data_IF_498243943366
#
_entry.id   IF_498243943366
#
_cell.length_a   1.000
_cell.length_b   1.000
_cell.length_c   1.000
_cell.angle_alpha   90.00
_cell.angle_beta   90.00
_cell.angle_gamma   90.00
#
_symmetry.space_group_name_H-M   'P 1'
#
loop_
_entity.id
_entity.type
_entity.pdbx_description
1 polymer ?
#
# COMPACT_ATOMS: atom_id res chain seq x y z
N UNK A 1 -40.15 4.79 -47.06
CA UNK A 1 -41.02 5.15 -46.19
C UNK A 1 -39.87 5.05 -44.64
N UNK A 2 -39.34 6.30 -44.14
CA UNK A 2 -38.48 6.34 -43.03
C UNK A 2 -39.15 6.27 -41.90
N UNK A 3 -38.56 5.49 -40.99
CA UNK A 3 -39.32 5.95 -39.65
C UNK A 3 -38.96 6.55 -39.13
N UNK A 4 -39.35 7.91 -38.34
CA UNK A 4 -39.00 8.88 -37.55
C UNK A 4 -38.80 8.10 -36.39
N UNK A 5 -37.80 9.43 -36.16
CA UNK A 5 -36.99 9.73 -34.27
C UNK A 5 -38.07 10.44 -33.82
N UNK A 6 -38.18 9.55 -32.05
CA UNK A 6 -38.95 10.11 -31.24
C UNK A 6 -38.00 11.67 -30.60
N UNK A 7 -38.86 11.97 -30.64
CA UNK A 7 -38.08 13.96 -29.92
C UNK A 7 -38.16 13.47 -28.12
N UNK A 8 -37.20 14.73 -27.67
CA UNK A 8 -37.01 13.96 -26.70
C UNK A 8 -37.74 15.12 -25.62
N UNK A 9 -38.09 14.80 -24.25
CA UNK A 9 -39.45 15.87 -23.66
C UNK A 9 -38.74 17.32 -22.98
N UNK A 10 -39.42 17.60 -22.91
CA UNK A 10 -39.31 19.20 -22.61
C UNK A 10 -38.85 19.53 -20.88
N UNK A 11 -37.44 19.86 -20.23
CA UNK A 11 -37.22 20.47 -19.09
C UNK A 11 -37.71 21.83 -18.84
N UNK A 12 -38.76 21.84 -17.65
CA UNK A 12 -39.37 22.94 -17.31
C UNK A 12 -38.25 23.55 -16.44
N UNK A 13 -37.98 24.68 -16.51
CA UNK A 13 -37.35 25.43 -15.54
C UNK A 13 -38.01 25.95 -14.62
N UNK A 14 -38.63 25.60 -13.39
CA UNK A 14 -38.69 26.35 -12.30
C UNK A 14 -38.56 25.44 -10.95
N UNK A 15 -37.73 25.41 -10.15
CA UNK A 15 -37.82 24.66 -9.06
C UNK A 15 -36.92 25.18 -7.60
N UNK A 16 -37.21 26.09 -7.59
CA UNK A 16 -36.68 27.27 -6.18
C UNK A 16 -37.17 26.44 -5.46
N UNK A 17 -36.24 25.44 -4.05
CA UNK A 17 -36.74 24.95 -3.01
C UNK A 17 -36.31 26.22 -1.84
N UNK A 18 -37.94 25.87 -1.08
CA UNK A 18 -38.40 26.77 -0.15
C UNK A 18 -36.92 26.65 0.87
N UNK A 19 -36.57 28.18 1.75
CA UNK A 19 -35.93 27.68 3.10
C UNK A 19 -36.33 26.92 4.22
N UNK A 20 -35.35 26.41 5.03
CA UNK A 20 -35.89 25.68 6.15
C UNK A 20 -36.65 26.83 7.16
N UNK A 21 -37.48 26.17 8.38
CA UNK A 21 -38.39 27.01 9.14
C UNK A 21 -36.94 27.71 10.10
N UNK A 22 -37.44 29.05 10.52
CA UNK A 22 -36.91 29.87 11.55
C UNK A 22 -37.68 28.98 13.17
N UNK A 23 -36.12 29.01 13.73
CA UNK A 23 -36.78 28.32 15.03
C UNK A 23 -36.34 29.92 16.05
N UNK A 24 -37.63 29.91 16.75
CA UNK A 24 -37.87 31.09 17.44
C UNK A 24 -36.91 31.11 18.89
N UNK A 25 -36.11 31.80 19.69
CA UNK A 25 -36.11 31.56 20.91
C UNK A 25 -36.42 31.91 21.84
N UNK A 26 -37.31 31.27 22.55
CA UNK A 26 -37.74 31.36 23.58
C UNK A 26 -37.37 30.61 25.15
N UNK A 27 -37.16 31.26 26.35
CA UNK A 27 -37.09 30.73 27.01
C UNK A 27 -35.66 30.29 27.75
N UNK A 28 -35.26 31.36 28.71
CA UNK A 28 -34.23 31.14 29.22
C UNK A 28 -33.96 32.07 30.28
N UNK A 29 -35.17 31.89 31.66
CA UNK A 29 -34.93 32.70 32.96
C UNK A 29 -35.66 31.66 33.93
N UNK A 30 -35.07 30.97 34.62
CA UNK A 30 -35.01 30.57 35.87
C UNK A 30 -34.13 29.42 35.91
N UNK A 31 -33.35 29.27 37.22
CA UNK A 31 -33.08 28.34 38.07
C UNK A 31 -31.56 28.94 38.89
N UNK A 32 -31.70 30.07 38.72
CA UNK A 32 -30.55 30.15 39.46
C UNK A 32 -30.78 30.24 41.15
N UNK A 33 -30.51 29.53 42.32
CA UNK A 33 -31.11 29.47 43.55
C UNK A 33 -31.16 28.62 43.76
N UNK A 34 -30.39 27.42 44.33
CA UNK A 34 -29.98 26.28 45.01
C UNK A 34 -28.96 25.03 45.43
N UNK A 35 -28.02 25.80 45.32
CA UNK A 35 -26.70 25.16 46.24
C UNK A 35 -25.95 26.01 46.80
N UNK A 36 -26.45 25.56 48.62
CA UNK A 36 -25.47 25.64 49.53
C UNK A 36 -25.89 24.40 50.56
N UNK A 37 -24.77 23.78 50.89
CA UNK A 37 -24.85 23.00 52.15
C UNK A 37 -24.64 21.45 51.66
N UNK A 38 -23.89 20.78 51.53
CA UNK A 38 -23.64 19.27 52.00
C UNK A 38 -22.04 19.13 51.62
N UNK A 39 -21.18 19.61 52.78
CA UNK A 39 -20.04 18.56 52.92
C UNK A 39 -20.26 17.24 53.08
N UNK A 40 -19.85 16.46 52.82
CA UNK A 40 -19.80 14.82 53.04
C UNK A 40 -18.45 14.19 52.15
N UNK A 41 -17.58 13.74 53.39
CA UNK A 41 -16.16 13.22 52.52
C UNK A 41 -16.33 12.15 51.68
N UNK A 42 -16.09 12.90 50.53
CA UNK A 42 -15.99 11.58 49.16
C UNK A 42 -14.08 11.32 49.24
N UNK A 43 -13.98 10.16 49.51
CA UNK A 43 -12.59 9.24 49.29
C UNK A 43 -12.53 9.48 47.81
N UNK A 44 -11.22 10.62 47.16
CA UNK A 44 -10.54 10.75 45.93
C UNK A 44 -10.15 9.43 45.88
N UNK A 45 -10.72 8.58 45.13
CA UNK A 45 -9.95 7.22 44.51
C UNK A 45 -8.87 8.15 43.51
N UNK A 46 -8.08 8.22 43.46
CA UNK A 46 -6.89 8.83 42.51
C UNK A 46 -6.76 7.32 41.69
N UNK A 47 -7.14 7.70 40.62
CA UNK A 47 -6.64 6.59 39.37
C UNK A 47 -5.90 6.72 38.87
N UNK A 48 -4.44 5.70 39.39
CA UNK A 48 -3.54 5.75 38.87
C UNK A 48 -3.76 5.24 37.53
N UNK A 49 -2.53 6.80 36.69
CA UNK A 49 -2.60 6.52 35.36
C UNK A 49 -1.98 5.26 35.05
N UNK A 50 -2.87 4.54 33.93
CA UNK A 50 -2.39 3.58 33.36
C UNK A 50 -0.99 3.66 32.39
N UNK A 51 -0.19 3.14 32.92
CA UNK A 51 0.96 2.70 32.37
C UNK A 51 1.00 2.06 30.69
N UNK A 52 0.58 2.30 29.95
CA UNK A 52 0.48 1.97 28.79
C UNK A 52 2.27 1.55 28.13
N UNK A 53 2.12 0.13 28.90
CA UNK A 53 3.49 -0.64 28.62
C UNK A 53 3.34 -0.63 26.91
N UNK A 54 4.20 -0.29 26.27
CA UNK A 54 4.82 -0.05 24.50
C UNK A 54 4.11 -1.58 24.62
N UNK A 55 3.97 -1.90 23.41
CA UNK A 55 3.95 -3.27 22.62
C UNK A 55 4.88 -3.84 22.32
N UNK A 56 5.39 -5.20 22.52
CA UNK A 56 6.72 -5.46 22.44
C UNK A 56 7.41 -4.97 21.08
N UNK A 57 8.59 -4.35 20.93
CA UNK A 57 9.16 -4.45 19.64
C UNK A 57 10.07 -5.70 19.41
N UNK A 58 9.19 -6.69 18.38
CA UNK A 58 9.83 -7.78 17.43
C UNK A 58 11.11 -7.57 17.34
N UNK A 59 12.49 -7.74 18.68
CA UNK A 59 13.19 -7.54 18.39
C UNK A 59 14.02 -8.86 17.31
N UNK A 60 14.38 -8.09 16.34
CA UNK A 60 15.04 -8.71 15.24
C UNK A 60 16.32 -9.05 15.77
N UNK A 61 16.64 -9.83 16.08
CA UNK A 61 18.70 -10.38 16.36
C UNK A 61 19.21 -9.75 14.67
N UNK A 62 20.26 -9.04 15.51
CA UNK A 62 21.34 -8.81 14.54
C UNK A 62 21.48 -8.38 12.78
N UNK A 63 20.93 -7.37 12.90
CA UNK A 63 21.08 -6.39 11.73
C UNK A 63 19.66 -6.03 10.88
N UNK A 64 19.27 -4.80 10.39
CA UNK A 64 18.41 -4.39 9.83
C UNK A 64 18.71 -4.74 8.37
N UNK A 65 17.76 -5.25 7.40
CA UNK A 65 18.52 -5.57 5.89
C UNK A 65 18.83 -4.44 5.50
N UNK A 66 20.16 -4.24 5.10
CA UNK A 66 20.93 -3.38 3.66
C UNK A 66 19.58 -2.76 2.50
N UNK A 67 18.69 -3.31 2.00
CA UNK A 67 17.85 -3.78 1.25
C UNK A 67 16.70 -4.24 1.52
N UNK A 68 15.56 -3.31 1.03
CA UNK A 68 14.64 -3.84 0.80
C UNK A 68 13.97 -3.73 -0.42
N UNK A 69 13.52 -4.78 -1.59
CA UNK A 69 12.63 -4.48 -2.67
C UNK A 69 11.40 -5.12 -3.03
N UNK A 70 10.56 -4.14 -3.46
CA UNK A 70 9.19 -4.22 -3.19
C UNK A 70 8.40 -4.62 -4.65
N UNK A 71 8.38 -5.67 -5.50
CA UNK A 71 7.95 -5.71 -6.43
C UNK A 71 6.08 -5.87 -6.78
N UNK A 72 5.28 -4.98 -7.09
CA UNK A 72 3.87 -5.14 -7.18
C UNK A 72 3.68 -5.15 -8.33
N UNK A 73 2.86 -6.79 -8.71
CA UNK A 73 2.46 -6.92 -9.57
C UNK A 73 0.58 -6.89 -9.69
N UNK A 74 -0.09 -7.30 -10.92
CA UNK A 74 -1.55 -6.19 -11.14
C UNK A 74 -2.35 -7.40 -11.36
N UNK A 75 -3.28 -7.40 -10.47
CA UNK A 75 -5.15 -8.11 -11.32
C UNK A 75 -5.17 -9.38 -11.19
N UNK A 76 -3.90 -10.31 -10.48
CA UNK A 76 -4.52 -11.45 -10.37
C UNK A 76 -4.36 -12.53 -9.43
N UNK A 77 -5.95 -13.36 -9.30
CA UNK A 77 -6.38 -14.07 -8.15
C UNK A 77 -4.96 -14.94 -7.57
N UNK A 78 -5.17 -15.40 -6.39
CA UNK A 78 -4.22 -16.04 -5.43
C UNK A 78 -3.97 -17.69 -6.87
N UNK A 79 -4.91 -17.97 -6.93
CA UNK A 79 -5.09 -19.66 -7.63
C UNK A 79 -4.37 -19.15 -9.06
N UNK A 80 -4.66 -17.88 -9.85
CA UNK A 80 -4.20 -17.81 -11.45
C UNK A 80 -2.87 -17.77 -11.29
N UNK A 81 -2.38 -17.80 -10.12
CA UNK A 81 -0.46 -17.47 -10.05
C UNK A 81 -0.49 -18.65 -9.45
N UNK A 82 -0.53 -18.66 -8.44
CA UNK A 82 -0.36 -19.91 -6.92
C UNK A 82 -0.55 -21.04 -7.28
N UNK A 83 -0.19 -22.31 -7.51
CA UNK A 83 -0.22 -23.83 -8.25
C UNK A 83 -0.62 -23.53 -9.89
N UNK A 84 -0.52 -22.63 -10.53
CA UNK A 84 -1.20 -22.34 -11.71
C UNK A 84 0.47 -22.73 -12.76
N UNK A 85 -0.09 -23.60 -14.07
CA UNK A 85 1.08 -24.00 -15.11
C UNK A 85 1.55 -22.71 -15.70
N UNK A 86 0.50 -21.52 -15.81
CA UNK A 86 1.75 -20.89 -17.12
C UNK A 86 2.28 -19.83 -16.20
N UNK A 87 3.00 -19.97 -14.64
CA UNK A 87 3.62 -19.73 -13.75
C UNK A 87 4.57 -19.86 -13.04
N UNK A 88 5.24 -20.61 -13.77
CA UNK A 88 6.52 -21.98 -13.17
C UNK A 88 7.69 -21.34 -12.32
N UNK A 89 8.29 -20.30 -12.95
CA UNK A 89 8.86 -19.58 -12.34
C UNK A 89 8.43 -18.66 -10.82
N UNK A 90 7.49 -18.02 -10.62
CA UNK A 90 6.96 -18.19 -9.61
C UNK A 90 6.57 -18.75 -8.40
N UNK A 91 5.84 -20.06 -8.87
CA UNK A 91 5.82 -21.07 -7.99
C UNK A 91 6.93 -21.89 -7.77
N UNK A 92 7.67 -21.45 -8.08
CA UNK A 92 9.74 -22.21 -7.86
C UNK A 92 9.77 -21.24 -6.65
N UNK A 93 9.85 -20.17 -6.74
CA UNK A 93 9.68 -18.68 -5.88
C UNK A 93 9.21 -18.99 -4.13
N UNK A 94 8.10 -19.33 -4.63
CA UNK A 94 6.86 -19.74 -3.50
C UNK A 94 7.23 -20.79 -3.05
N UNK A 95 7.89 -21.77 -3.74
CA UNK A 95 8.18 -23.35 -2.74
C UNK A 95 9.69 -22.86 -2.54
N UNK A 96 11.10 -22.44 -2.63
CA UNK A 96 12.03 -22.23 -2.16
C UNK A 96 11.71 -21.25 -1.24
N UNK A 97 10.92 -20.20 -1.14
CA UNK A 97 10.78 -19.04 0.12
C UNK A 97 9.77 -18.91 0.49
N UNK A 98 9.42 -17.58 1.21
CA UNK A 98 8.41 -17.41 1.77
C UNK A 98 6.82 -17.45 1.46
N UNK A 99 5.99 -17.54 1.57
CA UNK A 99 4.92 -17.78 1.15
C UNK A 99 3.29 -17.72 2.19
N UNK A 100 3.57 -15.81 1.90
CA UNK A 100 1.38 -15.92 2.55
C UNK A 100 0.68 -15.94 1.42
N UNK A 101 -0.22 -17.55 2.85
CA UNK A 101 -1.02 -18.47 1.93
C UNK A 101 -2.64 -17.58 1.61
N UNK A 102 -2.86 -16.58 2.16
CA UNK A 102 -3.68 -15.88 2.81
C UNK A 102 -3.38 -14.73 2.86
N UNK A 103 -3.28 -14.66 1.67
CA UNK A 103 -2.88 -12.38 1.30
C UNK A 103 -4.15 -11.69 0.67
N UNK A 104 -4.93 -10.43 1.54
CA UNK A 104 -5.65 -10.19 0.75
C UNK A 104 -5.50 -8.68 0.16
N UNK A 105 -6.19 -8.09 -0.45
CA UNK A 105 -5.79 -6.65 -1.11
C UNK A 105 -6.41 -5.87 -0.23
N UNK A 106 -6.75 -4.38 -0.38
CA UNK A 106 -7.32 -3.79 0.36
C UNK A 106 -8.80 -3.41 -0.02
N UNK A 107 -8.79 -3.00 -1.15
CA UNK A 107 -10.55 -2.66 -2.22
C UNK A 107 -9.73 -2.84 -4.17
N UNK A 108 -10.78 -2.11 -4.55
CA UNK A 108 -10.83 -2.15 -6.11
C UNK A 108 -10.91 -0.59 -5.79
N UNK A 109 -10.41 0.06 -7.26
CA UNK A 109 -9.64 -0.51 -8.61
C UNK A 109 -8.10 -0.13 -7.73
N UNK A 110 -6.93 -0.33 -8.72
CA UNK A 110 -5.46 -0.72 -8.60
C UNK A 110 -4.81 0.40 -7.40
N UNK A 111 -5.35 2.06 -7.62
CA UNK A 111 -4.49 3.12 -6.88
C UNK A 111 -4.72 2.90 -5.62
N UNK A 112 -5.64 2.94 -4.84
CA UNK A 112 -5.95 3.00 -3.60
C UNK A 112 -5.10 1.93 -2.29
N UNK A 113 -4.73 0.43 -3.41
CA UNK A 113 -3.63 -0.23 -2.77
C UNK A 113 -2.71 0.11 -2.73
N UNK A 114 -2.13 0.62 -3.88
CA UNK A 114 -0.61 0.74 -3.96
C UNK A 114 -0.69 2.31 -2.96
N UNK A 115 -1.45 3.16 -2.71
CA UNK A 115 -1.80 4.25 -1.46
C UNK A 115 -1.86 3.70 -0.28
N UNK A 116 -2.52 2.12 0.02
CA UNK A 116 -2.55 1.75 1.29
C UNK A 116 -1.17 1.21 1.53
N UNK A 117 -0.15 0.72 0.63
CA UNK A 117 0.92 -0.01 0.65
C UNK A 117 2.02 1.46 0.69
N UNK A 118 1.69 1.99 0.48
CA UNK A 118 3.05 3.26 0.79
C UNK A 118 2.69 4.02 2.10
N UNK A 119 1.57 4.16 2.17
CA UNK A 119 0.86 5.62 2.97
C UNK A 119 -0.10 5.03 4.26
N UNK A 120 -0.48 3.47 4.19
CA UNK A 120 -1.13 3.06 5.68
C UNK A 120 -2.43 3.37 5.29
N UNK A 121 -3.35 3.88 4.01
CA UNK A 121 -4.35 4.20 3.60
C UNK A 121 -4.87 4.67 2.38
N UNK A 122 -6.17 4.40 1.70
CA UNK A 122 -6.60 4.67 0.54
C UNK A 122 -6.80 6.11 0.44
N UNK A 123 -6.69 6.93 1.26
CA UNK A 123 -6.56 8.41 1.74
C UNK A 123 -8.71 9.22 1.24
N UNK A 124 -9.35 8.34 1.19
CA UNK A 124 -10.46 8.01 0.39
C UNK A 124 -10.38 8.25 -0.51
N UNK A 125 -9.23 7.78 -1.56
CA UNK A 125 -9.47 7.43 -3.15
C UNK A 125 -10.28 6.17 -3.18
N UNK A 126 -11.06 5.95 -4.40
CA UNK A 126 -11.70 4.80 -4.81
C UNK A 126 -11.86 4.56 -6.29
N UNK A 127 -11.07 5.43 -6.92
CA UNK A 127 -10.60 5.18 -7.96
C UNK A 127 -9.30 5.44 -8.69
N UNK A 128 -9.12 4.82 -10.21
CA UNK A 128 -8.13 5.30 -10.80
C UNK A 128 -7.76 6.51 -11.34
N UNK A 129 -8.02 7.76 -10.72
CA UNK A 129 -7.79 9.07 -10.68
C UNK A 129 -6.48 9.41 -11.08
N UNK A 130 -6.61 10.17 -12.18
CA UNK A 130 -4.74 10.33 -12.84
C UNK A 130 -4.72 11.97 -12.15
N UNK A 131 -5.49 12.70 -12.13
CA UNK A 131 -5.24 14.13 -11.37
C UNK A 131 -5.48 14.31 -9.86
N UNK A 132 -5.79 12.91 -8.74
CA UNK A 132 -6.32 13.24 -7.64
C UNK A 132 -4.41 13.26 -6.78
N UNK A 133 -4.82 13.68 -5.64
CA UNK A 133 -3.32 14.06 -5.25
C UNK A 133 -3.93 13.57 -3.58
N UNK A 134 -2.41 13.29 -3.03
CA UNK A 134 -2.49 12.89 -1.45
C UNK A 134 -1.61 13.98 -0.50
N UNK A 135 -2.28 14.89 0.38
CA UNK A 135 -1.26 15.51 0.90
C UNK A 135 -1.23 14.88 2.76
N UNK A 136 -0.51 13.81 2.43
CA UNK A 136 -0.31 13.32 3.86
C UNK A 136 1.28 12.54 4.27
N UNK A 137 1.84 12.28 5.05
CA UNK A 137 2.88 11.65 5.36
C UNK A 137 2.98 10.25 5.08
N UNK A 138 3.64 9.77 4.54
CA UNK A 138 4.18 8.23 3.51
C UNK A 138 5.45 7.57 3.85
N UNK A 139 5.63 6.40 3.52
CA UNK A 139 6.73 5.94 3.55
C UNK A 139 8.22 6.20 3.34
N UNK A 140 7.89 7.33 2.18
CA UNK A 140 9.39 7.86 1.61
C UNK A 140 9.78 9.19 3.00
N UNK A 141 8.67 9.27 3.21
CA UNK A 141 8.78 10.85 4.33
C UNK A 141 9.78 9.86 5.69
N UNK A 142 8.86 8.91 6.03
CA UNK A 142 9.60 8.19 7.34
C UNK A 142 11.44 7.74 6.97
N UNK A 143 11.44 7.00 6.00
CA UNK A 143 12.53 6.40 5.30
C UNK A 143 13.40 8.15 4.96
N UNK A 144 13.51 9.11 4.87
CA UNK A 144 13.86 10.53 4.54
C UNK A 144 14.42 10.79 6.01
N UNK A 145 13.47 10.77 7.09
CA UNK A 145 13.69 11.53 8.51
C UNK A 145 14.99 10.49 9.29
N UNK A 146 15.03 9.18 8.67
CA UNK A 146 15.29 7.94 9.21
C UNK A 146 16.74 7.96 8.43
N UNK A 147 17.02 8.73 7.14
CA UNK A 147 18.26 9.40 6.31
C UNK A 147 18.39 8.03 5.77
N UNK A 148 17.39 7.14 5.33
CA UNK A 148 17.23 5.99 4.72
C UNK A 148 17.27 6.28 2.76
N UNK A 149 17.83 6.12 1.98
CA UNK A 149 17.56 6.09 0.50
C UNK A 149 16.37 5.33 0.09
N UNK A 150 15.77 5.70 -0.93
CA UNK A 150 14.67 5.05 -1.23
C UNK A 150 14.68 5.48 -3.22
N UNK A 151 14.30 4.66 -3.32
CA UNK A 151 14.41 5.37 -5.50
C UNK A 151 12.76 4.03 -5.33
N UNK A 152 12.49 4.40 -6.75
CA UNK A 152 11.17 3.86 -7.41
C UNK A 152 11.64 3.58 -8.62
N UNK A 153 11.55 2.53 -9.36
CA UNK A 153 12.05 1.84 -10.62
C UNK A 153 10.61 1.41 -11.65
N UNK A 154 10.31 2.26 -12.24
CA UNK A 154 8.84 1.86 -12.95
C UNK A 154 9.50 2.09 -14.16
N UNK A 155 8.75 0.58 -14.91
CA UNK A 155 8.96 0.35 -16.45
C UNK A 155 8.10 0.81 -17.26
N UNK A 156 8.75 1.78 -18.29
CA UNK A 156 8.26 2.68 -19.33
C UNK A 156 8.19 3.53 -18.76
N UNK A 157 8.47 4.40 -17.45
CA UNK A 157 8.61 5.53 -17.43
C UNK A 157 9.03 6.29 -18.62
N UNK A 158 8.09 7.48 -18.76
CA UNK A 158 8.64 8.34 -20.00
C UNK A 158 10.15 9.04 -19.86
N UNK A 159 10.20 9.92 -18.61
CA UNK A 159 11.14 10.59 -18.25
C UNK A 159 10.92 10.87 -16.42
N UNK A 160 12.03 11.01 -15.77
CA UNK A 160 11.82 11.22 -14.01
C UNK A 160 10.81 12.30 -14.18
N UNK A 161 9.81 12.50 -13.36
CA UNK A 161 9.01 13.27 -12.52
C UNK A 161 7.90 13.25 -13.51
N UNK A 162 7.56 12.25 -14.51
CA UNK A 162 6.27 12.25 -15.04
C UNK A 162 4.87 12.22 -14.35
N UNK A 163 4.31 13.22 -14.46
CA UNK A 163 2.51 13.74 -13.83
C UNK A 163 1.35 13.02 -14.81
N UNK A 164 1.61 12.31 -16.06
CA UNK A 164 0.66 11.98 -16.92
C UNK A 164 0.07 11.00 -17.31
N UNK A 165 -1.23 10.67 -16.86
CA UNK A 165 -1.61 9.56 -16.61
C UNK A 165 -1.65 8.04 -17.16
N UNK A 166 -0.65 8.28 -18.23
CA UNK A 166 0.68 7.00 -18.77
C UNK A 166 1.12 7.56 -20.18
N UNK A 167 2.02 7.02 -20.61
CA UNK A 167 2.50 6.54 -21.91
C UNK A 167 3.06 5.10 -22.09
N UNK A 168 2.41 4.90 -23.47
CA UNK A 168 2.78 3.61 -23.56
C UNK A 168 2.31 2.34 -22.79
N UNK A 169 3.03 1.59 -22.29
CA UNK A 169 2.78 0.64 -21.10
C UNK A 169 2.81 1.07 -19.85
N UNK A 170 3.32 2.36 -19.39
CA UNK A 170 3.00 3.20 -17.80
C UNK A 170 1.83 3.22 -17.86
N UNK A 171 1.63 3.10 -16.40
CA UNK A 171 0.34 3.51 -15.91
C UNK A 171 0.49 4.31 -14.47
N UNK A 172 0.22 5.54 -14.34
CA UNK A 172 0.50 6.95 -13.52
C UNK A 172 -0.11 5.92 -12.07
N UNK A 173 -1.36 4.82 -12.08
CA UNK A 173 -2.25 4.70 -11.04
C UNK A 173 -1.42 3.69 -10.84
N UNK A 174 -0.28 2.90 -11.19
CA UNK A 174 0.52 2.01 -10.66
C UNK A 174 2.24 2.77 -10.09
N UNK A 175 2.12 4.03 -10.13
CA UNK A 175 2.86 4.76 -9.26
C UNK A 175 2.65 5.78 -8.13
N UNK A 176 2.47 5.05 -7.02
CA UNK A 176 1.91 5.92 -6.25
C UNK A 176 2.92 7.11 -5.63
N UNK A 177 4.18 6.77 -5.90
CA UNK A 177 4.89 8.38 -5.62
C UNK A 177 4.77 9.40 -5.91
N UNK A 178 4.01 9.39 -7.04
CA UNK A 178 3.56 10.72 -8.10
C UNK A 178 2.50 11.62 -7.47
N UNK A 179 1.93 10.45 -6.36
CA UNK A 179 0.39 11.26 -6.16
C UNK A 179 0.71 11.70 -4.89
N UNK A 180 1.77 11.62 -4.45
CA UNK A 180 2.27 12.28 -2.71
C UNK A 180 2.49 14.08 -3.78
N UNK A 181 1.95 15.20 -3.16
CA UNK A 181 2.35 15.69 -3.34
C UNK A 181 3.67 17.10 -3.10
N UNK A 182 3.94 16.50 -2.07
CA UNK A 182 5.47 16.63 -1.51
C UNK A 182 6.55 15.53 -1.90
N UNK A 183 5.81 14.91 -3.05
CA UNK A 183 6.94 14.02 -4.18
C UNK A 183 6.79 14.89 -4.75
N UNK A 184 5.47 14.63 -5.92
CA UNK A 184 5.23 15.64 -6.81
C UNK A 184 6.05 16.44 -7.25
N UNK A 185 5.83 17.30 -6.45
CA UNK A 185 5.89 19.15 -6.47
C UNK A 185 7.24 19.06 -6.03
N UNK A 186 8.43 18.13 -5.82
CA UNK A 186 9.38 19.02 -5.24
C UNK A 186 10.56 17.97 -6.07
N UNK A 187 11.66 18.75 -6.95
CA UNK A 187 12.34 17.89 -7.87
C UNK A 187 13.04 17.01 -6.78
N UNK A 188 13.95 17.17 -6.55
CA UNK A 188 14.96 16.17 -6.14
C UNK A 188 13.92 14.96 -5.36
N UNK A 189 12.99 15.05 -4.99
CA UNK A 189 12.24 13.65 -4.71
C UNK A 189 11.84 12.65 -5.89
N UNK A 190 10.68 14.09 -6.87
CA UNK A 190 10.38 13.14 -7.96
C UNK A 190 10.96 12.55 -8.83
N UNK A 191 12.85 13.52 -8.47
CA UNK A 191 13.64 12.31 -9.62
C UNK A 191 14.28 11.37 -9.34
N UNK A 192 13.66 10.68 -7.71
CA UNK A 192 13.78 9.40 -7.49
C UNK A 192 12.88 8.46 -8.05
N UNK A 193 11.72 8.76 -8.80
CA UNK A 193 11.24 7.78 -9.60
C UNK A 193 11.57 7.87 -10.62
N UNK A 194 12.02 6.48 -11.84
CA UNK A 194 12.98 6.61 -12.57
C UNK A 194 12.67 5.51 -13.26
N UNK A 195 13.29 5.30 -14.58
CA UNK A 195 12.67 4.36 -15.31
C UNK A 195 13.39 2.98 -14.96
N UNK A 196 12.70 1.93 -14.77
CA UNK A 196 13.54 0.55 -14.72
C UNK A 196 14.83 0.17 -14.71
N UNK A 197 15.33 0.54 -16.48
CA UNK A 197 16.78 0.00 -16.81
C UNK A 197 17.69 0.90 -16.00
N UNK A 198 17.17 2.16 -14.80
CA UNK A 198 18.44 2.45 -13.72
C UNK A 198 18.68 1.81 -12.63
N UNK A 199 17.32 0.90 -12.48
CA UNK A 199 18.16 -0.59 -11.60
C UNK A 199 19.21 -1.11 -12.04
N UNK A 200 19.15 -1.45 -12.76
CA UNK A 200 20.90 -1.96 -13.67
C UNK A 200 21.66 -1.44 -13.26
N UNK A 201 21.37 -0.47 -13.91
CA UNK A 201 22.80 0.39 -13.33
C UNK A 201 23.05 0.83 -11.96
N UNK A 202 21.87 1.10 -11.06
CA UNK A 202 22.55 0.86 -9.60
C UNK A 202 22.76 -0.48 -8.82
N UNK A 203 22.28 -1.54 -9.64
CA UNK A 203 22.95 -2.61 -9.19
C UNK A 203 24.71 -3.04 -9.85
N UNK A 204 24.76 -2.46 -11.08
CA UNK A 204 26.04 -2.79 -10.77
C UNK A 204 27.04 -1.76 -10.29
N UNK A 205 26.89 -0.85 -10.17
CA UNK A 205 27.01 0.41 -9.43
C UNK A 205 27.65 -0.02 -7.71
N UNK A 206 26.09 -0.88 -7.49
CA UNK A 206 26.99 -1.52 -5.76
C UNK A 206 25.76 0.35 -5.47
N UNK A 207 24.70 0.69 -6.08
CA UNK A 207 24.56 1.78 -4.89
C UNK A 207 22.78 1.47 -5.07
N UNK A 208 22.29 0.42 -4.44
CA UNK A 208 21.06 0.15 -4.33
C UNK A 208 20.42 0.88 -3.51
N UNK A 209 19.49 1.50 -2.99
CA UNK A 209 18.66 2.27 -1.74
C UNK A 209 18.53 1.59 -1.00
N UNK A 210 18.28 1.77 0.34
CA UNK A 210 17.68 1.27 1.30
C UNK A 210 16.56 0.92 1.00
N UNK A 211 15.20 1.35 0.01
CA UNK A 211 14.02 0.62 0.03
C UNK A 211 14.15 1.38 -1.56
N UNK A 212 13.79 -0.33 -2.30
CA UNK A 212 13.61 0.00 -3.65
C UNK A 212 12.13 -0.47 -3.81
N UNK A 213 11.45 0.51 -5.10
CA UNK A 213 10.02 -0.34 -5.35
C UNK A 213 9.78 -0.15 -6.83
N UNK A 214 9.52 -1.44 -7.04
CA UNK A 214 9.69 -1.72 -8.49
C UNK A 214 7.63 -2.05 -9.26
N UNK A 215 7.68 -1.33 -9.97
CA UNK A 215 6.26 -1.44 -10.92
C UNK A 215 7.02 -1.91 -12.71
N UNK A 216 6.37 -2.89 -12.72
CA UNK A 216 6.51 -3.35 -14.01
C UNK A 216 5.67 -2.78 -14.79
N UNK A 217 5.56 -2.40 -16.15
CA UNK A 217 4.53 -2.31 -17.21
C UNK A 217 3.03 -2.98 -17.33
N UNK A 218 2.54 -2.54 -17.87
CA UNK A 218 1.06 -3.11 -17.93
C UNK A 218 0.97 -4.03 -18.40
N UNK A 219 1.89 -4.57 -19.35
CA UNK A 219 1.90 -6.16 -19.93
C UNK A 219 2.39 -6.99 -18.77
N UNK A 220 4.36 -6.15 -18.22
CA UNK A 220 4.70 -7.45 -17.38
C UNK A 220 4.72 -7.61 -16.19
N UNK A 221 3.42 -6.75 -15.34
CA UNK A 221 3.06 -6.45 -14.46
C UNK A 221 1.62 -7.58 -14.13
N UNK A 222 1.37 -8.37 -15.93
CA UNK A 222 -0.22 -9.22 -15.79
C UNK A 222 -0.96 -8.24 -15.67
N UNK A 223 -1.60 -6.95 -15.94
CA UNK A 223 -2.98 -5.69 -16.50
C UNK A 223 -3.51 -6.48 -17.26
N UNK A 224 -2.41 -6.17 -18.46
CA UNK A 224 -2.76 -6.30 -19.92
C UNK A 224 -2.65 -7.37 -20.71
N UNK A 225 -1.96 -7.95 -19.91
CA UNK A 225 -1.10 -9.50 -20.59
C UNK A 225 -1.45 -11.03 -19.50
N UNK A 226 -1.03 -11.88 -20.22
CA UNK A 226 -0.99 -13.67 -19.61
C UNK A 226 -0.17 -13.66 -18.08
N UNK A 227 -0.42 -14.01 -17.14
CA UNK A 227 0.13 -14.52 -16.23
C UNK A 227 1.56 -14.84 -17.05
N UNK A 228 1.61 -15.92 -17.42
CA UNK A 228 2.71 -16.23 -18.30
C UNK A 228 3.85 -15.54 -18.54
N UNK A 229 3.22 -13.74 -19.06
CA UNK A 229 4.61 -13.03 -19.54
C UNK A 229 4.91 -12.47 -18.36
N UNK A 230 4.51 -12.33 -17.01
CA UNK A 230 4.66 -11.31 -16.12
C UNK A 230 5.73 -12.58 -15.26
N UNK A 231 5.37 -13.81 -15.01
CA UNK A 231 6.11 -14.94 -14.76
C UNK A 231 7.69 -15.22 -15.71
N UNK A 232 7.69 -15.03 -16.76
CA UNK A 232 8.79 -14.67 -17.58
C UNK A 232 9.89 -13.47 -17.22
N UNK A 233 8.92 -12.10 -17.05
CA UNK A 233 9.57 -11.15 -16.76
C UNK A 233 10.15 -11.50 -15.34
N UNK A 234 9.34 -11.50 -14.29
CA UNK A 234 10.16 -11.90 -12.66
C UNK A 234 11.30 -12.99 -12.93
N UNK A 235 10.96 -14.14 -13.86
CA UNK A 235 12.56 -14.80 -14.24
C UNK A 235 13.99 -14.44 -15.11
N UNK A 236 13.74 -12.98 -15.34
CA UNK A 236 14.60 -12.65 -15.73
C UNK A 236 15.27 -11.18 -15.03
N UNK A 237 13.99 -10.87 -14.19
CA UNK A 237 14.15 -9.77 -13.07
C UNK A 237 15.07 -10.15 -11.76
N UNK A 238 14.42 -11.26 -11.38
CA UNK A 238 14.44 -11.48 -9.88
C UNK A 238 16.11 -12.24 -9.48
N UNK A 239 16.48 -12.81 -10.09
CA UNK A 239 17.23 -13.79 -9.67
C UNK A 239 18.89 -12.61 -9.90
N UNK A 240 18.99 -11.69 -10.61
CA UNK A 240 19.83 -10.71 -10.57
C UNK A 240 20.21 -9.70 -9.25
N UNK A 241 18.58 -9.25 -8.95
CA UNK A 241 17.87 -8.37 -7.80
C UNK A 241 18.29 -9.08 -6.76
N UNK A 242 18.06 -10.65 -6.29
CA UNK A 242 18.62 -11.10 -5.11
C UNK A 242 19.89 -11.42 -4.72
N UNK A 243 20.68 -11.61 -6.23
CA UNK A 243 22.03 -11.19 -5.69
C UNK A 243 22.86 -10.02 -5.24
N UNK A 244 22.40 -9.00 -6.21
CA UNK A 244 22.68 -7.15 -5.68
C UNK A 244 21.78 -6.98 -4.22
N UNK A 245 20.94 -7.67 -3.77
CA UNK A 245 20.21 -7.31 -2.33
C UNK A 245 21.52 -7.63 -1.57
N UNK A 246 21.93 -9.06 -1.78
CA UNK A 246 23.25 -9.26 -1.14
C UNK A 246 22.49 -10.10 0.50
N UNK A 247 23.50 -10.33 1.28
CA UNK A 247 23.10 -11.81 2.02
C UNK A 247 22.11 -10.91 3.39
N UNK A 248 21.67 -9.81 3.04
CA UNK A 248 20.90 -9.61 4.24
C UNK A 248 19.45 -8.74 3.35
N UNK A 249 19.58 -8.83 2.18
CA UNK A 249 18.10 -8.37 1.50
C UNK A 249 16.86 -8.86 1.48
N UNK A 250 15.94 -8.30 1.42
CA UNK A 250 14.73 -8.76 1.41
C UNK A 250 14.20 -8.84 0.14
N UNK A 251 12.94 -9.35 -0.54
CA UNK A 251 12.48 -9.40 -1.47
C UNK A 251 11.08 -9.53 -1.38
N UNK A 252 10.13 -8.10 -1.40
CA UNK A 252 8.85 -8.98 -1.62
C UNK A 252 8.02 -8.69 -3.04
N UNK A 253 7.31 -9.67 -3.47
CA UNK A 253 6.38 -9.54 -4.37
C UNK A 253 5.15 -9.96 -4.14
N UNK A 254 4.51 -8.87 -4.40
CA UNK A 254 2.78 -8.96 -3.95
C UNK A 254 1.76 -8.53 -5.45
N UNK A 255 0.29 -8.61 -4.94
CA UNK A 255 -0.25 -8.36 -5.93
C UNK A 255 -1.17 -7.08 -5.60
N UNK A 256 -1.33 -6.06 -6.41
CA UNK A 256 -2.00 -5.07 -5.55
C UNK A 256 -3.92 -5.29 -5.63
N UNK A 257 -4.37 -6.13 -6.39
CA UNK A 257 -5.80 -6.99 -5.97
C UNK A 257 -5.73 -8.06 -7.09
N UNK A 258 -6.92 -8.67 -6.90
CA UNK A 258 -7.57 -9.93 -7.46
C UNK A 258 -8.26 -9.50 -7.81
N UNK A 259 -8.92 -10.44 -9.14
CA UNK A 259 -10.44 -10.16 -9.41
C UNK A 259 -11.71 -10.54 -9.36
N UNK A 260 -11.54 -10.86 -7.16
CA UNK A 260 -12.54 -11.25 -6.70
C UNK A 260 -13.18 -10.01 -5.31
N UNK A 261 -13.86 -9.93 -4.89
CA UNK A 261 -14.40 -9.45 -3.69
C UNK A 261 -13.81 -10.20 -2.13
N UNK A 262 -13.29 -11.02 -2.56
CA UNK A 262 -12.64 -12.03 -1.14
C UNK A 262 -11.71 -10.81 -0.34
N UNK A 263 -12.08 -10.65 1.12
CA UNK A 263 -11.55 -10.30 1.67
C UNK A 263 -11.13 -10.64 3.01
N UNK A 264 -9.97 -10.43 4.12
CA UNK A 264 -10.39 -10.41 5.61
C UNK A 264 -9.24 -8.83 6.50
N UNK A 265 -9.43 -9.09 7.64
CA UNK A 265 -8.99 -8.30 8.54
C UNK A 265 -9.64 -7.10 8.52
N UNK A 266 -10.86 -6.77 8.53
CA UNK A 266 -11.81 -5.54 8.89
C UNK A 266 -12.08 -4.48 7.38
N UNK A 267 -11.54 -4.49 6.39
CA UNK A 267 -11.02 -3.39 5.64
C UNK A 267 -10.05 -3.83 4.42
N UNK A 268 -9.84 -5.66 4.17
CA UNK A 268 -9.60 -5.83 2.96
C UNK A 268 -10.92 -6.68 2.14
N UNK A 269 -11.42 -6.12 1.14
CA UNK A 269 -11.94 -6.74 0.56
C UNK A 269 -11.43 -6.64 -1.53
N UNK A 270 -10.49 -6.87 -1.67
CA UNK A 270 -9.89 -6.29 -2.83
C UNK A 270 -9.43 -7.84 -3.66
N UNK A 271 -9.54 -8.94 -3.01
CA UNK A 271 -9.43 -10.38 -3.58
C UNK A 271 -8.43 -10.95 -2.93
N UNK A 272 -7.93 -12.15 -3.12
CA UNK A 272 -6.79 -13.47 -2.45
C UNK A 272 -5.99 -13.03 -3.83
N UNK A 273 -4.67 -12.29 -3.06
CA UNK A 273 -3.87 -12.27 -4.02
C UNK A 273 -2.69 -13.02 -2.91
N UNK A 274 -1.44 -12.91 -4.43
CA UNK A 274 -0.41 -13.82 -3.98
C UNK A 274 0.62 -12.56 -3.50
N UNK A 275 1.79 -13.41 -2.52
CA UNK A 275 2.70 -12.68 -1.36
C UNK A 275 3.79 -13.81 -0.95
N UNK A 276 4.92 -13.24 -1.96
CA UNK A 276 6.18 -14.53 -1.83
C UNK A 276 6.94 -12.79 -1.22
N UNK A 277 8.16 -13.51 0.07
CA UNK A 277 9.22 -13.13 0.25
C UNK A 277 10.13 -13.75 0.18
N UNK A 278 10.93 -13.47 -0.48
CA UNK A 278 12.65 -13.99 -1.36
C UNK A 278 13.83 -13.44 -0.76
N UNK A 279 15.04 -14.26 -1.06
CA UNK A 279 16.50 -13.77 -0.39
C UNK A 279 16.79 -13.71 0.97
N UNK A 280 17.83 -13.28 1.73
CA UNK A 280 18.31 -13.89 2.78
C UNK A 280 17.72 -13.17 3.82
N UNK A 281 16.54 -12.55 3.56
CA UNK A 281 15.85 -11.67 4.84
C UNK A 281 14.52 -12.86 5.27
N UNK A 282 14.42 -13.36 3.76
CA UNK A 282 13.02 -14.80 3.94
C UNK A 282 13.46 -15.78 4.43
N UNK A 283 12.54 -16.31 5.58
CA UNK A 283 12.57 -17.34 6.00
C UNK A 283 11.88 -18.75 5.04
N UNK A 284 13.19 -19.61 4.62
CA UNK A 284 12.81 -20.43 3.45
C UNK A 284 12.33 -21.70 3.82
N UNK A 285 11.13 -21.64 2.58
CA UNK A 285 9.79 -22.57 3.04
C UNK A 285 8.68 -22.27 3.85
N UNK A 286 8.85 -21.10 4.42
CA UNK A 286 8.16 -20.85 5.59
C UNK A 286 6.19 -20.40 4.84
N UNK A 287 5.51 -21.03 5.45
CA UNK A 287 3.90 -20.70 4.88
C UNK A 287 3.29 -20.21 5.91
N UNK A 288 2.31 -18.44 5.80
CA UNK A 288 1.85 -18.16 6.45
C UNK A 288 0.35 -18.08 6.25
N UNK A 289 -0.75 -19.02 7.20
CA UNK A 289 -1.84 -19.11 6.60
C UNK A 289 -2.86 -18.34 7.27
N UNK A 290 -2.49 -17.75 8.32
CA UNK A 290 -3.04 -16.47 9.10
C UNK A 290 -3.45 -15.28 8.37
N UNK A 291 -4.39 -14.95 8.29
CA UNK A 291 -5.06 -13.74 7.11
C UNK A 291 -3.89 -12.95 7.53
N UNK A 292 -3.91 -11.86 6.01
CA UNK A 292 -3.18 -10.66 6.13
C UNK A 292 -3.03 -9.49 4.72
N UNK A 293 -2.93 -8.32 5.44
CA UNK A 293 -3.52 -7.72 3.98
C UNK A 293 -2.14 -6.77 3.78
N UNK A 294 -2.28 -5.49 2.75
CA UNK A 294 -1.40 -4.82 2.62
C UNK A 294 -0.82 -3.75 3.30
N UNK A 295 -1.58 -3.76 4.68
CA UNK A 295 -0.94 -3.21 5.46
C UNK A 295 -0.47 -3.75 6.40
N UNK A 296 -0.30 -5.20 5.83
CA UNK A 296 0.82 -5.69 6.61
C UNK A 296 2.09 -5.90 5.87
N UNK A 297 2.01 -5.58 4.70
CA UNK A 297 3.40 -5.13 3.60
C UNK A 297 3.99 -3.97 4.26
N UNK A 298 3.09 -2.73 4.53
CA UNK A 298 3.89 -2.00 4.72
C UNK A 298 4.49 -1.82 6.12
N UNK A 299 4.12 -2.42 7.57
CA UNK A 299 4.14 -3.02 8.56
C UNK A 299 5.22 -3.41 8.39
N UNK A 300 5.66 -4.48 7.98
CA UNK A 300 6.45 -5.68 7.90
C UNK A 300 7.81 -4.70 7.18
N UNK A 301 8.05 -3.92 6.22
CA UNK A 301 8.40 -2.48 5.66
C UNK A 301 9.21 -1.45 6.50
N UNK A 302 8.39 -1.20 7.31
CA UNK A 302 8.22 -0.49 7.99
C UNK A 302 9.27 -0.73 9.78
N UNK A 303 8.68 -1.77 10.04
CA UNK A 303 9.75 -2.70 11.47
C UNK A 303 10.81 -3.13 10.97
N UNK A 304 10.89 -3.57 9.62
CA UNK A 304 12.26 -3.89 9.65
C UNK A 304 13.59 -2.84 8.93
N UNK A 305 12.78 -1.56 8.89
CA UNK A 305 13.35 -0.63 8.55
C UNK A 305 13.77 0.48 9.76
N UNK A 306 13.06 -0.11 10.70
CA UNK A 306 12.78 0.53 12.33
C UNK A 306 12.14 2.09 11.88
N UNK A 307 11.47 2.16 11.35
CA UNK A 307 10.41 3.03 10.84
C UNK A 307 9.23 3.21 12.20
N UNK A 308 8.67 4.37 12.00
CA UNK A 308 6.90 3.98 12.37
C UNK A 308 6.03 3.61 12.03
N UNK A 309 5.31 3.25 12.43
CA UNK A 309 3.98 2.58 11.65
C UNK A 309 3.36 3.69 11.54
N UNK A 310 2.70 3.73 10.18
CA UNK A 310 1.89 4.59 9.38
C UNK A 310 0.53 4.00 9.53
N UNK A 311 -0.65 4.67 9.53
CA UNK A 311 -2.06 4.39 9.96
C UNK A 311 -2.69 3.01 9.92
N UNK A 312 -3.07 2.65 8.74
CA UNK A 312 -3.38 1.21 8.76
C UNK A 312 -2.21 0.01 9.64
N UNK A 313 -0.97 0.08 8.99
CA UNK A 313 0.13 -0.50 9.25
C UNK A 313 0.08 -0.10 11.12
N UNK A 314 -0.26 0.80 11.67
CA UNK A 314 0.00 1.34 12.62
C UNK A 314 -1.28 0.51 13.68
N UNK A 315 -2.06 -0.31 13.08
CA UNK A 315 -3.19 -0.48 13.42
C UNK A 315 -2.82 -1.82 14.56
N UNK A 316 -3.18 -2.17 15.88
CA UNK A 316 -2.67 -3.36 16.52
C UNK A 316 -3.40 -4.81 15.87
N UNK A 317 -4.72 -4.44 15.46
CA UNK A 317 -5.71 -4.97 14.10
C UNK A 317 -4.89 -5.78 13.19
N UNK A 318 -3.76 -4.98 12.60
CA UNK A 318 -3.38 -5.68 11.42
C UNK A 318 -2.03 -6.90 11.75
N UNK A 319 -2.22 -8.06 11.26
CA UNK A 319 -1.54 -9.16 11.39
C UNK A 319 -0.30 -9.22 10.38
N UNK A 320 0.55 -9.93 11.15
CA UNK A 320 2.40 -9.53 10.99
C UNK A 320 2.81 -10.85 9.92
N UNK A 321 3.48 -10.30 8.80
CA UNK A 321 4.31 -10.89 7.77
C UNK A 321 6.02 -11.56 9.04
N UNK A 322 5.67 -11.35 10.02
CA UNK A 322 7.19 -11.46 10.70
C UNK A 322 7.22 -12.88 10.72
N UNK A 323 6.37 -14.15 10.67
CA UNK A 323 6.41 -15.05 11.00
C UNK A 323 7.12 -15.84 9.34
N UNK A 324 7.24 -15.04 8.05
CA UNK A 324 7.50 -15.77 6.57
C UNK A 324 9.27 -14.89 7.04
N UNK A 325 9.87 -14.00 7.68
CA UNK A 325 11.08 -13.87 8.42
C UNK A 325 12.27 -14.45 8.60
N UNK A 326 13.45 -14.21 7.96
CA UNK A 326 14.62 -15.21 8.72
C UNK A 326 15.10 -14.55 10.09
N UNK A 327 15.48 -15.31 10.97
CA UNK A 327 15.64 -15.13 12.53
C UNK A 327 16.89 -14.78 12.53
#
# INVERSE_FOLDING_TARGET
MNPELPTPPRVNPTGVKPPPPRVKPAALLALLLFALLLSACGKASASLPVQRTPAPRAHLRSGRPSHIAVIVMENEEYSDVIGSRSTPYINSLARRYALAENMFAITHPSLPNYLALTGGSTFGIDSDCSDCSVNASNLTDQLEQARLSWKAYMENLPRPCFTGAGAGEYAKKHDPFLYYRDIASVPDRCSRVVALPQLKADETARRLPALLWITPNLCHDMHDCDPATGDRFLAGLVPPLLRALGPTGLLLITWDEGSSDSGCCRLASGGHVATILAGAGARVGARLRAPVDHYSVLQTTEDLLGLRRLRGAACACTPSLQPLLAR
#
